data_IF_597943062206
#
_entry.id   IF_597943062206
#
_cell.length_a   1.000
_cell.length_b   1.000
_cell.length_c   1.000
_cell.angle_alpha   90.00
_cell.angle_beta   90.00
_cell.angle_gamma   90.00
#
_symmetry.space_group_name_H-M   'P 1'
#
loop_
_entity.id
_entity.type
_entity.pdbx_description
1 polymer ?
#
# COMPACT_ATOMS: atom_id res chain seq x y z
N UNK A 1 2.61 -9.36 5.23
CA UNK A 1 4.10 -8.04 6.25
C UNK A 1 2.41 -8.24 6.89
N UNK A 2 2.85 -7.43 8.31
CA UNK A 2 1.97 -7.97 9.47
C UNK A 2 0.90 -6.87 9.43
N UNK A 3 -0.44 -6.67 9.86
CA UNK A 3 -1.50 -5.20 9.11
C UNK A 3 -0.57 -3.68 10.51
N UNK A 4 -0.40 -3.90 11.44
CA UNK A 4 0.65 -3.02 11.97
C UNK A 4 1.41 -2.05 11.42
N UNK A 5 2.33 -3.05 10.29
CA UNK A 5 3.14 -2.32 9.59
C UNK A 5 2.78 -1.88 8.20
N UNK A 6 1.53 -2.42 7.80
CA UNK A 6 0.22 -1.83 6.38
C UNK A 6 -0.27 -0.60 7.09
N UNK A 7 -0.72 -0.91 8.20
CA UNK A 7 -1.21 0.72 8.83
C UNK A 7 -0.34 1.76 8.97
N UNK A 8 0.91 1.41 9.32
CA UNK A 8 2.14 1.85 9.31
C UNK A 8 2.67 3.14 8.15
N UNK A 9 2.60 2.07 7.51
CA UNK A 9 2.70 2.45 5.64
C UNK A 9 1.57 3.40 5.65
N UNK A 10 0.53 3.19 5.52
CA UNK A 10 -0.78 3.76 4.95
C UNK A 10 -0.61 5.11 5.74
N UNK A 11 -0.12 4.80 7.01
CA UNK A 11 -0.15 6.86 8.04
C UNK A 11 1.15 7.41 7.20
N UNK A 12 2.11 6.58 6.62
CA UNK A 12 3.38 7.37 6.01
C UNK A 12 2.85 7.92 4.76
N UNK A 13 2.15 8.00 4.13
CA UNK A 13 1.46 7.92 3.10
C UNK A 13 0.64 9.56 2.94
N UNK A 14 -0.17 8.94 3.70
CA UNK A 14 -0.85 10.34 4.27
C UNK A 14 -0.47 11.54 4.87
N UNK A 15 1.04 11.23 5.85
CA UNK A 15 1.64 12.41 6.08
C UNK A 15 2.88 12.78 5.00
N UNK A 16 2.45 12.22 3.67
CA UNK A 16 3.34 12.85 2.78
C UNK A 16 2.86 14.29 2.28
N UNK A 17 4.38 14.97 2.21
CA UNK A 17 3.83 16.56 1.57
C UNK A 17 2.65 16.67 0.33
N UNK A 18 1.86 16.92 0.33
CA UNK A 18 1.06 17.00 -0.99
C UNK A 18 -0.02 16.10 -0.73
N UNK A 19 -0.08 14.90 0.00
CA UNK A 19 -0.49 13.82 0.41
C UNK A 19 -1.21 12.67 -0.98
N UNK A 20 -0.91 11.57 -0.57
CA UNK A 20 -0.81 10.33 -1.61
C UNK A 20 -2.75 9.90 -1.70
N UNK A 21 -3.28 10.35 -2.15
CA UNK A 21 -4.86 10.14 -2.47
C UNK A 21 -5.60 8.58 -2.97
N UNK A 22 -4.39 8.15 -3.77
CA UNK A 22 -4.92 6.68 -4.01
C UNK A 22 -3.44 5.75 -3.87
N UNK A 23 -3.87 4.42 -3.91
CA UNK A 23 -3.23 3.66 -4.44
C UNK A 23 -3.68 2.45 -4.75
N UNK A 24 -2.49 1.62 -5.37
CA UNK A 24 -2.63 0.57 -6.28
C UNK A 24 -2.85 -0.76 -5.72
N UNK A 25 -3.40 -1.74 -5.26
CA UNK A 25 -3.71 -2.83 -4.38
C UNK A 25 -3.82 -4.14 -5.49
N UNK A 26 -2.51 -5.06 -5.01
CA UNK A 26 -2.51 -6.15 -5.37
C UNK A 26 -2.52 -7.34 -4.39
N UNK A 27 -3.88 -8.27 -4.90
CA UNK A 27 -4.09 -9.45 -3.47
C UNK A 27 -3.64 -10.65 -4.08
N UNK A 28 -3.27 -11.81 -3.64
CA UNK A 28 -2.28 -12.68 -3.94
C UNK A 28 -3.23 -13.56 -4.44
N UNK A 29 -4.65 -13.46 -3.92
CA UNK A 29 -5.89 -14.90 -4.42
C UNK A 29 -7.08 -13.88 -4.89
N UNK A 30 -6.40 -12.28 -6.35
CA UNK A 30 -6.91 -12.09 -6.82
C UNK A 30 -6.07 -11.38 -8.03
N UNK A 31 -6.46 -11.51 -9.58
CA UNK A 31 -5.76 -11.32 -10.56
C UNK A 31 -5.72 -9.98 -10.87
N UNK A 32 -6.43 -9.38 -10.36
CA UNK A 32 -6.35 -8.00 -11.17
C UNK A 32 -5.66 -7.03 -10.14
N UNK A 33 -5.22 -5.62 -10.24
CA UNK A 33 -4.48 -4.83 -9.10
C UNK A 33 -5.93 -3.58 -9.38
N UNK A 34 -5.95 -3.34 -7.92
CA UNK A 34 -7.63 -2.34 -7.84
C UNK A 34 -6.69 -1.42 -7.19
N UNK A 35 -6.81 -0.19 -7.85
CA UNK A 35 -6.93 1.61 -7.20
C UNK A 35 -7.79 1.93 -6.46
N UNK A 36 -7.63 2.08 -5.11
CA UNK A 36 -8.38 2.69 -4.21
C UNK A 36 -7.82 3.69 -3.68
N UNK A 37 -9.03 4.34 -2.52
CA UNK A 37 -8.38 5.80 -1.86
C UNK A 37 -7.04 4.83 -0.93
N UNK A 38 -6.34 5.63 -0.64
CA UNK A 38 -5.70 5.27 0.51
C UNK A 38 -6.03 5.26 1.76
N UNK A 39 -5.59 3.54 2.22
CA UNK A 39 -6.82 3.25 3.57
C UNK A 39 -6.23 4.60 4.70
N UNK A 40 -7.32 5.04 5.85
CA UNK A 40 -6.61 5.74 6.76
C UNK A 40 -5.47 5.05 7.78
N UNK A 41 -5.10 5.80 8.59
CA UNK A 41 -4.18 5.30 9.92
C UNK A 41 -5.55 4.88 10.97
N UNK A 42 -6.78 4.35 10.73
CA UNK A 42 -7.60 3.82 11.70
C UNK A 42 -8.50 3.01 10.98
N UNK A 43 -7.78 2.81 9.13
CA UNK A 43 -8.78 1.85 8.44
C UNK A 43 -8.64 0.67 8.94
N UNK A 44 -9.51 -0.61 9.15
CA UNK A 44 -9.57 -1.66 9.44
C UNK A 44 -10.20 -1.93 8.61
N UNK A 45 -9.60 -2.79 7.75
CA UNK A 45 -10.28 -3.99 6.69
C UNK A 45 -10.84 -5.08 7.89
N UNK A 46 -12.23 -4.37 8.46
CA UNK A 46 -13.03 -5.44 8.85
C UNK A 46 -13.66 -6.63 7.62
N UNK A 47 -13.51 -8.10 8.55
CA UNK A 47 -13.72 -9.16 7.90
C UNK A 47 -15.29 -9.52 7.59
N UNK A 48 -16.02 -7.95 6.78
CA UNK A 48 -17.47 -7.79 6.47
C UNK A 48 -17.06 -8.41 5.01
N UNK A 49 -17.02 -9.54 4.65
CA UNK A 49 -17.25 -10.32 3.29
C UNK A 49 -18.69 -9.75 2.88
N UNK A 50 -19.20 -8.01 2.73
CA UNK A 50 -20.01 -7.21 1.84
C UNK A 50 -19.46 -7.05 1.29
N UNK A 51 -20.26 -6.58 0.30
CA UNK A 51 -19.79 -6.03 -1.16
C UNK A 51 -19.88 -4.63 -1.00
N UNK A 52 -18.99 -4.06 -0.79
CA UNK A 52 -19.09 -2.71 -1.15
C UNK A 52 -18.05 -2.80 -2.40
N UNK A 53 -18.85 -2.59 -3.31
CA UNK A 53 -18.14 -2.43 -5.09
C UNK A 53 -17.75 -3.76 -5.85
N UNK A 54 -18.17 -4.86 -5.46
CA UNK A 54 -17.40 -6.17 -5.74
C UNK A 54 -15.88 -6.48 -5.46
N UNK A 55 -15.94 -5.79 -4.56
CA UNK A 55 -14.14 -6.55 -3.95
C UNK A 55 -14.57 -7.20 -2.30
N UNK A 56 -14.60 -8.07 -2.61
CA UNK A 56 -14.59 -8.75 -1.16
C UNK A 56 -13.35 -8.25 -0.18
N UNK A 57 -13.50 -7.94 0.85
CA UNK A 57 -12.47 -7.13 1.74
C UNK A 57 -10.93 -7.65 2.54
N UNK A 58 -10.74 -8.37 1.62
CA UNK A 58 -9.24 -9.46 1.76
C UNK A 58 -8.42 -8.66 3.07
N UNK A 59 -8.07 -9.80 4.31
CA UNK A 59 -7.28 -9.17 5.09
C UNK A 59 -5.86 -8.53 4.42
N UNK A 60 -5.02 -7.36 5.49
CA UNK A 60 -4.01 -6.68 4.80
C UNK A 60 -2.66 -7.94 4.61
N UNK A 61 -2.86 -8.95 5.33
CA UNK A 61 -2.56 -10.19 5.14
C UNK A 61 -2.12 -11.14 3.89
N UNK A 62 -3.04 -11.01 3.20
CA UNK A 62 -3.00 -11.13 1.74
C UNK A 62 -2.58 -10.06 0.77
N UNK A 63 -2.13 -9.11 0.88
CA UNK A 63 -1.82 -8.36 0.21
C UNK A 63 -0.18 -8.59 -0.27
N UNK A 64 -0.17 -8.81 -2.21
CA UNK A 64 0.93 -8.80 -2.60
C UNK A 64 2.06 -7.65 -2.41
N UNK A 65 1.66 -6.58 -3.66
CA UNK A 65 1.94 -5.13 -2.97
C UNK A 65 0.84 -4.24 -3.01
N UNK A 66 1.53 -3.00 -2.35
CA UNK A 66 0.65 -2.31 -2.66
C UNK A 66 1.72 -1.14 -3.79
N UNK A 67 1.05 -0.81 -5.07
CA UNK A 67 1.81 -0.02 -5.88
C UNK A 67 1.02 1.70 -5.42
N UNK A 68 2.12 2.26 -5.82
CA UNK A 68 2.24 4.33 -5.08
C UNK A 68 2.92 5.05 -6.75
N UNK A 69 2.16 5.59 -7.36
CA UNK A 69 2.30 6.52 -8.05
C UNK A 69 3.27 7.75 -7.84
N UNK A 70 4.52 7.63 -8.52
CA UNK A 70 5.13 9.14 -7.97
C UNK A 70 4.89 10.30 -9.07
N UNK A 71 3.28 10.44 -9.19
CA UNK A 71 3.47 11.72 -10.57
C UNK A 71 3.70 12.80 -9.92
N UNK A 72 3.63 13.66 -8.60
CA UNK A 72 4.10 14.38 -7.88
C UNK A 72 5.11 14.96 -7.23
N UNK A 73 6.12 13.73 -6.49
CA UNK A 73 7.55 13.48 -6.27
C UNK A 73 8.20 12.21 -6.82
N UNK A 74 9.56 12.72 -6.89
CA UNK A 74 10.32 11.27 -7.53
C UNK A 74 10.47 10.43 -6.59
N UNK A 75 10.61 8.91 -6.84
CA UNK A 75 10.77 7.78 -5.93
C UNK A 75 11.94 7.47 -5.13
N UNK A 76 12.95 8.55 -4.97
CA UNK A 76 13.94 8.31 -4.38
C UNK A 76 13.22 9.43 -2.52
N UNK A 77 12.78 10.63 -3.14
CA UNK A 77 12.24 11.45 -2.10
C UNK A 77 10.87 10.62 -1.29
N UNK A 78 10.14 9.80 -2.07
CA UNK A 78 9.12 8.95 -1.58
C UNK A 78 9.78 8.00 -0.50
N UNK A 79 10.61 7.10 -1.15
CA UNK A 79 11.64 6.27 -0.52
C UNK A 79 11.97 7.00 0.78
N UNK A 80 12.78 7.44 0.41
CA UNK A 80 13.42 9.07 1.74
C UNK A 80 11.74 8.79 2.57
N UNK A 81 11.16 9.78 2.37
CA UNK A 81 10.02 9.69 3.55
C UNK A 81 9.62 8.87 4.02
N UNK A 82 9.11 7.55 3.29
CA UNK A 82 8.42 6.52 4.20
C UNK A 82 9.75 5.42 5.31
N UNK A 83 10.68 5.71 4.62
CA UNK A 83 12.26 5.53 5.48
C UNK A 83 12.18 6.04 6.85
N UNK A 84 11.28 7.45 6.98
CA UNK A 84 11.83 7.99 7.63
C UNK A 84 11.07 7.71 9.40
N UNK A 85 9.58 6.52 8.87
CA UNK A 85 8.82 6.12 9.38
C UNK A 85 9.12 4.40 9.69
N UNK A 86 10.27 3.83 8.67
CA UNK A 86 10.50 2.59 8.85
C UNK A 86 10.81 2.13 8.14
N UNK A 87 11.56 0.52 8.10
CA UNK A 87 12.16 -0.25 6.91
C UNK A 87 11.12 -0.84 6.10
N UNK A 88 11.11 -0.60 4.98
CA UNK A 88 10.10 -1.38 3.59
C UNK A 88 10.67 -1.93 2.57
N UNK A 89 10.42 -3.19 1.81
CA UNK A 89 10.74 -3.81 1.12
C UNK A 89 10.19 -3.13 -0.03
N UNK A 90 11.01 -1.99 -1.12
CA UNK A 90 10.52 -1.24 -1.85
C UNK A 90 11.29 -2.06 -2.85
N UNK A 91 10.31 -1.81 -4.40
CA UNK A 91 10.97 -1.91 -5.69
C UNK A 91 10.80 -0.74 -6.37
N UNK A 92 11.98 0.13 -7.05
CA UNK A 92 11.37 1.19 -7.59
C UNK A 92 11.30 1.17 -9.54
N UNK A 93 9.87 1.37 -9.37
CA UNK A 93 9.52 1.57 -10.97
C UNK A 93 10.23 2.74 -11.57
N UNK A 94 9.73 3.55 -13.36
CA UNK A 94 9.60 4.72 -13.86
C UNK A 94 8.80 5.59 -12.81
N UNK A 95 7.83 5.31 -12.84
CA UNK A 95 6.67 6.00 -12.35
C UNK A 95 6.04 5.98 -10.87
N UNK A 96 6.64 4.96 -10.36
CA UNK A 96 5.53 3.97 -9.41
C UNK A 96 7.30 3.61 -8.31
N UNK A 97 6.46 3.29 -7.17
CA UNK A 97 7.12 2.47 -6.45
C UNK A 97 6.16 0.97 -6.07
N UNK A 98 7.00 -0.03 -5.89
CA UNK A 98 6.34 -0.87 -4.96
C UNK A 98 6.49 -1.17 -3.44
N UNK A 99 5.63 -1.85 -2.81
CA UNK A 99 5.89 -1.87 -1.47
C UNK A 99 5.43 -3.50 -1.38
N UNK A 100 6.58 -4.59 -0.91
CA UNK A 100 5.91 -5.26 -1.49
C UNK A 100 5.30 -6.22 0.17
N UNK A 101 4.01 -6.92 -0.10
CA UNK A 101 3.80 -7.38 1.45
C UNK A 101 4.68 -8.74 1.86
N UNK A 102 4.63 -9.38 1.07
CA UNK A 102 5.65 -10.47 0.98
C UNK A 102 7.18 -10.36 0.49
N UNK A 103 8.09 -10.28 1.55
CA UNK A 103 9.28 -10.67 1.19
C UNK A 103 9.37 -12.50 0.91
N UNK A 104 10.00 -12.43 -0.45
CA UNK A 104 10.17 -13.79 -0.78
C UNK A 104 11.55 -13.97 -0.46
N UNK A 105 11.70 -13.79 1.06
CA UNK A 105 12.97 -14.29 1.24
C UNK A 105 13.19 -15.66 1.02
N UNK A 106 14.35 -16.42 0.45
CA UNK A 106 14.01 -17.22 -0.11
C UNK A 106 14.41 -18.49 1.32
#
# INVERSE_FOLDING_TARGET
>A
MSNAKWRKLFSALHDLPGGCAAVEIKFVAHPNVVSVPTPGPNFEFEDHFGECGSISFVPFSHIEFVRVLNALITSSELIQHLNSFGKWPITELDEAILIHGYDWGE
#
